data_IF_252570055756
#
_entry.id   IF_252570055756
#
_cell.length_a   1.000
_cell.length_b   1.000
_cell.length_c   1.000
_cell.angle_alpha   90.00
_cell.angle_beta   90.00
_cell.angle_gamma   90.00
#
_symmetry.space_group_name_H-M   'P 1'
#
loop_
_entity.id
_entity.type
_entity.pdbx_description
1 polymer ?
#
# COMPACT_ATOMS: atom_id res chain seq x y z
N UNK A 1 18.97 6.13 12.56
CA UNK A 1 18.48 5.45 12.19
C UNK A 1 16.78 6.14 12.14
N UNK A 2 16.11 5.64 10.80
CA UNK A 2 15.33 6.02 10.59
C UNK A 2 14.42 4.48 10.49
N UNK A 3 13.80 4.94 11.67
CA UNK A 3 12.97 3.18 11.75
C UNK A 3 11.94 2.55 10.69
N UNK A 4 12.41 1.37 9.86
CA UNK A 4 11.34 0.40 9.13
C UNK A 4 10.04 0.69 9.63
N UNK A 5 9.32 1.30 9.49
CA UNK A 5 7.92 1.22 9.74
C UNK A 5 7.61 0.31 8.96
N UNK A 6 6.40 -0.45 9.33
CA UNK A 6 5.60 -1.04 8.36
C UNK A 6 4.34 -0.93 9.24
N UNK A 7 3.14 -0.24 8.94
CA UNK A 7 1.86 -0.33 9.54
C UNK A 7 1.50 -1.89 10.74
N UNK A 8 1.12 -1.36 11.64
CA UNK A 8 0.34 -2.86 12.38
C UNK A 8 -0.82 -3.54 11.75
N UNK A 9 -0.99 -4.64 12.39
CA UNK A 9 -2.19 -5.32 11.60
C UNK A 9 -3.70 -4.19 12.56
N UNK A 10 -3.60 -3.69 13.79
CA UNK A 10 -4.63 -2.91 14.03
C UNK A 10 -4.77 -1.29 12.94
N UNK A 11 -3.44 -0.85 12.73
CA UNK A 11 -3.35 0.00 11.95
C UNK A 11 -3.72 0.23 10.54
N UNK A 12 -3.47 -1.05 10.00
CA UNK A 12 -4.20 -1.83 8.80
C UNK A 12 -5.74 -2.19 8.60
N UNK A 13 -6.39 -2.84 9.66
CA UNK A 13 -7.96 -2.84 9.85
C UNK A 13 -8.22 -1.59 9.94
N UNK A 14 -8.00 -0.51 10.57
CA UNK A 14 -8.24 0.84 11.19
C UNK A 14 -8.34 1.69 9.28
N UNK A 15 -7.45 1.19 8.30
CA UNK A 15 -7.62 1.94 7.30
C UNK A 15 -8.31 1.66 6.49
N UNK A 16 -8.16 0.26 6.31
CA UNK A 16 -8.88 -0.24 5.00
C UNK A 16 -10.35 -0.89 5.34
N UNK A 17 -10.70 -0.33 6.87
CA UNK A 17 -12.06 -0.45 7.64
C UNK A 17 -12.72 -1.81 7.56
N UNK A 18 -11.73 -2.94 7.08
CA UNK A 18 -12.33 -4.26 6.34
C UNK A 18 -11.07 -5.18 6.90
N UNK A 19 -10.97 -6.52 7.10
CA UNK A 19 -10.47 -7.91 7.63
C UNK A 19 -10.23 -7.67 6.02
N UNK A 20 -8.83 -8.22 6.07
CA UNK A 20 -8.00 -9.48 4.61
C UNK A 20 -8.86 -10.20 4.17
N UNK A 21 -9.08 -10.81 3.29
CA UNK A 21 -9.83 -11.86 2.27
C UNK A 21 -9.19 -13.23 3.34
N UNK A 22 -9.70 -14.53 2.98
CA UNK A 22 -9.87 -15.44 3.57
C UNK A 22 -8.13 -16.07 2.67
N UNK A 23 -7.45 -16.35 3.87
CA UNK A 23 -6.07 -16.86 3.99
C UNK A 23 -5.76 -16.27 5.25
N UNK A 24 -5.89 -15.82 6.01
CA UNK A 24 -5.46 -15.43 7.62
C UNK A 24 -5.22 -16.80 7.96
N UNK A 25 -3.70 -16.99 8.05
CA UNK A 25 -3.43 -18.37 8.89
C UNK A 25 -3.63 -17.69 10.60
N UNK A 26 -4.45 -18.16 10.93
CA UNK A 26 -4.42 -17.01 12.53
C UNK A 26 -3.03 -17.10 13.58
N UNK A 27 -2.54 -18.53 13.07
CA UNK A 27 -1.69 -18.59 14.18
C UNK A 27 0.16 -18.38 13.69
N UNK A 28 0.02 -17.83 12.41
CA UNK A 28 1.19 -17.17 12.01
C UNK A 28 1.18 -15.61 11.82
N UNK A 29 2.48 -14.99 12.46
CA UNK A 29 2.35 -13.18 12.40
C UNK A 29 1.76 -13.18 11.48
N UNK A 30 1.73 -11.67 11.03
CA UNK A 30 1.43 -10.99 10.36
C UNK A 30 2.99 -10.80 9.20
N UNK A 31 3.76 -10.39 9.46
CA UNK A 31 5.08 -10.23 9.05
C UNK A 31 5.44 -11.19 8.00
N UNK A 32 5.04 -12.78 8.10
CA UNK A 32 5.19 -13.48 7.58
C UNK A 32 4.05 -14.27 6.60
N UNK A 33 3.03 -13.11 6.21
CA UNK A 33 1.30 -13.46 5.56
C UNK A 33 1.36 -12.81 4.11
N UNK A 34 1.17 -12.90 3.28
CA UNK A 34 0.51 -12.01 1.99
C UNK A 34 -0.99 -11.94 2.33
N UNK A 35 -1.14 -10.44 2.55
CA UNK A 35 -2.51 -10.16 3.39
C UNK A 35 -2.74 -9.23 1.90
N UNK A 36 -4.53 -9.40 1.56
CA UNK A 36 -4.85 -9.45 0.99
C UNK A 36 -6.38 -8.07 1.16
N UNK A 37 -6.10 -6.89 0.74
CA UNK A 37 -7.86 -5.96 1.28
C UNK A 37 -8.33 -5.56 0.09
N UNK A 38 -9.81 -5.11 -0.01
CA UNK A 38 -10.14 -4.44 -0.79
C UNK A 38 -11.42 -3.61 -0.64
N UNK A 39 -11.30 -2.78 -1.17
CA UNK A 39 -12.05 -1.51 -0.63
C UNK A 39 -12.11 -0.64 -1.97
N UNK A 40 -13.22 0.66 -1.78
CA UNK A 40 -13.88 1.09 -2.70
C UNK A 40 -14.05 2.38 -2.77
N UNK A 41 -14.15 3.32 -3.30
CA UNK A 41 -14.49 4.84 -3.23
C UNK A 41 -15.51 5.26 -4.06
N UNK A 42 -15.64 5.92 -4.75
CA UNK A 42 -16.77 6.37 -5.17
C UNK A 42 -16.61 6.05 -6.93
N UNK A 43 -16.16 5.96 -7.48
CA UNK A 43 -15.28 5.23 -9.13
C UNK A 43 -14.58 4.02 -9.06
N UNK A 44 -13.65 3.55 -8.03
CA UNK A 44 -13.20 2.16 -8.28
C UNK A 44 -12.90 1.53 -7.18
N UNK A 45 -12.69 0.68 -7.46
CA UNK A 45 -12.59 -0.88 -7.06
C UNK A 45 -11.22 -1.07 -6.19
N UNK A 46 -9.75 -0.98 -5.48
CA UNK A 46 -9.10 -1.48 -4.94
C UNK A 46 -8.76 -2.92 -4.72
N UNK A 47 -7.94 -2.84 -5.11
CA UNK A 47 -7.63 -4.74 -4.14
C UNK A 47 -6.08 -4.72 -4.10
N UNK A 48 -5.39 -4.14 -2.81
CA UNK A 48 -4.03 -4.47 -2.20
C UNK A 48 -3.98 -5.65 -1.59
N UNK A 49 -2.69 -6.46 -2.42
CA UNK A 49 -1.93 -7.80 -1.38
C UNK A 49 -0.46 -6.63 -1.29
N UNK A 50 -0.01 -7.25 0.01
CA UNK A 50 1.06 -6.90 0.65
C UNK A 50 1.95 -8.02 0.85
N UNK A 51 2.82 -8.07 1.11
CA UNK A 51 4.12 -9.64 1.64
C UNK A 51 5.08 -8.94 2.12
N UNK A 52 5.00 -8.29 3.63
CA UNK A 52 5.84 -8.03 4.41
C UNK A 52 7.28 -8.45 4.27
N UNK A 53 7.20 -9.93 4.41
CA UNK A 53 8.50 -10.84 4.59
C UNK A 53 9.28 -10.29 2.87
N UNK A 54 8.32 -10.45 1.88
CA UNK A 54 8.80 -10.30 0.16
C UNK A 54 9.20 -8.77 -0.07
N UNK A 55 9.02 -7.92 1.16
CA UNK A 55 9.02 -6.60 0.82
C UNK A 55 7.88 -6.20 -0.98
N UNK A 56 6.77 -6.88 -1.14
CA UNK A 56 6.23 -6.31 -1.54
C UNK A 56 4.76 -5.97 -1.98
N UNK A 57 4.56 -4.46 -2.62
CA UNK A 57 3.19 -4.35 -2.50
C UNK A 57 2.70 -4.21 -3.93
N UNK A 58 1.73 -4.94 -4.30
CA UNK A 58 0.69 -4.99 -5.55
C UNK A 58 -0.82 -3.80 -5.14
N UNK A 59 -0.84 -3.24 -6.50
CA UNK A 59 -2.16 -2.44 -5.95
C UNK A 59 -2.48 -2.57 -7.54
N UNK A 60 -4.39 -3.16 -7.48
CA UNK A 60 -4.89 -3.16 -9.02
C UNK A 60 -5.74 -2.31 -8.57
N UNK A 61 -6.92 -1.45 -9.46
CA UNK A 61 -7.72 -0.37 -9.40
C UNK A 61 -8.38 -1.00 -10.97
N UNK A 62 -9.78 -0.69 -10.77
CA UNK A 62 -11.10 -1.29 -11.44
C UNK A 62 -11.69 -0.17 -10.88
N UNK A 63 -12.20 -0.02 -12.90
CA UNK A 63 -13.57 0.97 -12.77
C UNK A 63 -14.65 0.01 -12.53
N UNK A 64 -15.87 1.54 -11.62
CA UNK A 64 -17.07 0.29 -11.26
C UNK A 64 -17.58 0.94 -12.47
N UNK A 65 -17.34 1.51 -12.99
CA UNK A 65 -18.36 2.30 -14.41
C UNK A 65 -18.80 0.73 -15.48
N UNK A 66 -17.26 -0.13 -15.65
CA UNK A 66 -17.24 -0.73 -16.86
C UNK A 66 -16.24 -1.71 -16.81
N UNK A 67 -16.02 -2.13 -15.34
CA UNK A 67 -15.40 -3.09 -14.68
C UNK A 67 -14.05 -3.17 -15.32
N UNK A 68 -13.47 -2.30 -15.63
CA UNK A 68 -12.17 -2.28 -16.88
C UNK A 68 -10.87 -1.77 -15.64
N UNK A 69 -9.72 -2.22 -15.36
CA UNK A 69 -8.75 -2.19 -14.86
C UNK A 69 -8.22 -0.97 -15.39
N UNK A 70 -8.22 -0.03 -14.82
CA UNK A 70 -7.30 1.88 -15.08
C UNK A 70 -5.55 1.67 -14.50
N UNK A 71 -5.58 0.47 -13.44
CA UNK A 71 -4.07 0.86 -13.01
C UNK A 71 -3.91 -1.00 -12.38
N UNK A 72 -2.47 -0.84 -12.51
CA UNK A 72 -1.77 -2.21 -12.15
C UNK A 72 -0.56 -1.81 -11.92
N UNK A 73 -0.29 -1.66 -10.53
CA UNK A 73 0.94 -1.24 -9.77
C UNK A 73 1.32 -2.76 -9.12
N UNK A 74 2.85 -3.02 -9.06
CA UNK A 74 3.86 -4.16 -8.91
C UNK A 74 4.81 -3.34 -8.18
N UNK A 75 4.78 -3.09 -6.96
CA UNK A 75 6.37 -2.39 -6.53
C UNK A 75 7.09 -3.41 -5.32
N UNK A 76 8.31 -3.86 -5.79
CA UNK A 76 9.51 -4.30 -5.05
C UNK A 76 10.35 -3.85 -4.46
N UNK A 77 10.97 -4.26 -3.69
CA UNK A 77 11.71 -3.80 -2.69
C UNK A 77 11.44 -2.52 -1.45
N UNK A 78 9.64 -2.78 -1.15
CA UNK A 78 9.01 -1.65 -0.16
C UNK A 78 10.01 -1.69 0.74
N UNK A 79 10.60 -0.33 1.19
CA UNK A 79 11.25 -0.77 2.60
C UNK A 79 10.50 -0.38 4.04
N UNK A 80 9.68 0.63 3.50
CA UNK A 80 8.54 1.43 4.54
C UNK A 80 6.99 1.57 3.93
N UNK A 81 5.86 1.51 4.52
CA UNK A 81 4.66 2.42 4.53
C UNK A 81 4.67 2.90 5.63
N UNK A 82 4.09 4.20 5.28
CA UNK A 82 3.56 5.23 6.23
C UNK A 82 2.30 5.21 5.84
N UNK A 83 1.08 5.33 6.70
CA UNK A 83 0.01 5.81 6.75
C UNK A 83 0.35 7.21 6.46
N UNK A 84 -0.31 8.02 5.46
CA UNK A 84 0.21 9.77 5.65
C UNK A 84 -1.86 9.93 5.82
N UNK A 85 -2.53 9.59 5.55
CA UNK A 85 -3.89 10.03 6.29
C UNK A 85 -4.73 9.15 6.36
N UNK A 86 -5.47 8.51 7.41
CA UNK A 86 -6.75 8.10 7.89
C UNK A 86 -7.41 8.47 8.04
N UNK A 87 -8.64 9.08 8.29
CA UNK A 87 -9.58 9.61 8.45
C UNK A 87 -11.08 9.26 7.37
N UNK A 88 -12.07 9.74 7.74
CA UNK A 88 -13.34 9.61 7.13
C UNK A 88 -13.36 10.84 5.78
N UNK A 89 -13.26 9.87 4.78
CA UNK A 89 -13.16 10.71 3.86
C UNK A 89 -11.25 10.63 3.11
N UNK A 90 -10.51 10.04 3.38
CA UNK A 90 -8.99 10.67 3.66
C UNK A 90 -8.29 9.50 4.14
N UNK A 91 -7.43 8.91 3.08
CA UNK A 91 -7.53 7.30 2.69
C UNK A 91 -5.77 7.47 2.25
N UNK A 92 -4.76 7.99 2.64
CA UNK A 92 -2.94 8.13 1.99
C UNK A 92 -1.76 7.38 2.40
N UNK A 93 -1.42 6.46 1.94
CA UNK A 93 -0.18 5.81 1.75
C UNK A 93 1.35 6.32 1.26
N UNK A 94 1.78 6.42 1.67
CA UNK A 94 3.53 6.90 1.47
C UNK A 94 4.15 5.12 1.30
N UNK A 95 4.47 4.75 0.18
CA UNK A 95 5.87 3.60 0.31
C UNK A 95 7.27 4.43 -0.23
N UNK A 96 7.90 3.57 0.62
CA UNK A 96 9.44 4.03 0.53
C UNK A 96 9.90 2.77 -0.23
N UNK A 97 10.51 2.60 -1.21
CA UNK A 97 11.38 1.86 -2.26
C UNK A 97 12.59 1.35 -1.33
N UNK A 98 13.38 0.87 -1.10
CA UNK A 98 14.25 0.65 -0.39
C UNK A 98 14.93 -0.26 -1.61
N UNK A 99 15.53 0.19 -2.71
CA UNK A 99 16.29 -0.43 -3.71
C UNK A 99 17.93 -0.14 -3.17
N UNK A 100 18.85 -1.63 -3.39
CA UNK A 100 19.72 -1.39 -3.20
C UNK A 100 20.93 -0.16 -4.03
N UNK A 101 20.36 1.05 -4.21
CA UNK A 101 20.53 2.00 -5.30
C UNK A 101 21.17 3.05 -4.24
N UNK A 102 22.32 3.12 -3.97
CA UNK A 102 22.72 4.12 -2.94
C UNK A 102 22.77 5.71 -3.28
N UNK A 103 22.62 6.03 -4.62
CA UNK A 103 22.02 7.33 -4.85
C UNK A 103 20.38 7.79 -4.89
N UNK A 104 19.71 7.26 -4.85
CA UNK A 104 18.14 7.37 -5.11
C UNK A 104 17.16 6.94 -4.41
N UNK A 105 15.93 7.81 -4.04
CA UNK A 105 15.06 6.92 -3.28
C UNK A 105 14.07 6.87 -3.63
N UNK A 106 12.80 6.59 -4.09
CA UNK A 106 11.93 6.13 -5.13
C UNK A 106 10.94 6.06 -3.40
N UNK A 107 10.13 7.23 -3.74
CA UNK A 107 8.33 7.53 -2.80
C UNK A 107 7.63 6.80 -3.74
N UNK A 108 6.48 6.50 -3.17
CA UNK A 108 5.34 6.33 -4.19
C UNK A 108 4.22 6.49 -2.98
N UNK A 109 3.19 8.27 -3.30
CA UNK A 109 2.65 8.56 -2.73
C UNK A 109 0.75 7.86 -3.46
N UNK A 110 0.53 7.39 -2.26
CA UNK A 110 -1.14 6.77 -3.01
C UNK A 110 -2.19 7.61 -2.39
N UNK A 111 -3.18 8.04 -2.79
CA UNK A 111 -4.40 8.64 -2.32
C UNK A 111 -5.55 7.76 -3.19
N UNK A 112 -6.08 7.00 -1.75
CA UNK A 112 -7.43 5.84 -2.43
C UNK A 112 -8.44 6.89 -2.29
N UNK A 113 -8.89 7.81 -1.05
CA UNK A 113 -10.29 8.90 -1.28
C UNK A 113 -10.01 10.11 -0.73
N UNK A 114 -10.62 10.98 -1.51
CA UNK A 114 -11.92 10.35 -2.43
C UNK A 114 -11.87 10.06 -3.64
N UNK A 115 -10.93 10.41 -4.51
CA UNK A 115 -10.62 9.81 -5.87
C UNK A 115 -9.04 9.60 -5.85
N UNK A 116 -8.86 8.60 -6.91
CA UNK A 116 -7.47 8.21 -6.68
C UNK A 116 -6.83 8.92 -7.40
N UNK A 117 -5.55 9.07 -6.73
CA UNK A 117 -4.23 10.03 -7.37
C UNK A 117 -3.01 8.99 -7.05
N UNK A 118 -1.71 8.34 -7.98
CA UNK A 118 -0.70 8.28 -7.26
C UNK A 118 0.21 9.07 -7.84
N UNK A 119 1.42 8.85 -7.22
CA UNK A 119 2.71 10.49 -7.51
C UNK A 119 3.89 9.22 -7.72
N UNK A 120 4.58 9.22 -8.23
CA UNK A 120 5.87 8.57 -8.36
C UNK A 120 6.89 9.87 -8.41
N UNK A 121 8.10 9.77 -7.13
CA UNK A 121 8.96 11.11 -7.37
C UNK A 121 10.36 10.32 -7.11
N UNK A 122 11.30 10.69 -6.93
CA UNK A 122 12.67 10.02 -7.21
C UNK A 122 13.49 11.36 -6.51
N UNK A 123 14.52 10.91 -5.74
CA UNK A 123 15.31 11.94 -4.74
C UNK A 123 16.50 11.47 -4.75
N UNK A 124 16.93 12.69 -4.66
CA UNK A 124 18.61 12.14 -3.80
C UNK A 124 19.03 11.34 -2.54
N UNK A 125 19.48 10.30 -2.41
CA UNK A 125 20.17 9.72 -1.17
C UNK A 125 19.93 10.56 0.05
N UNK A 126 20.95 11.39 -0.66
CA UNK A 126 21.34 12.89 0.35
C UNK A 126 20.66 14.35 0.89
N UNK A 127 19.63 14.24 0.71
CA UNK A 127 18.72 15.51 0.46
C UNK A 127 17.72 15.32 1.93
#
# INVERSE_FOLDING_TARGET
MRRKRFPNEAEWLSFFETEPDEGFERDMPIEYQDLTFRFENQEERFVITMSLEMKEFYLKIVRKVDAKASGIYDFKTVGRVDIKKDRQGEKELLLILDDDRHRFITSIEITFLPSFCLMVKEHFSGE
#
